data_IF_638077490676
#
_entry.id   IF_638077490676
#
_cell.length_a   1.000
_cell.length_b   1.000
_cell.length_c   1.000
_cell.angle_alpha   90.00
_cell.angle_beta   90.00
_cell.angle_gamma   90.00
#
_symmetry.space_group_name_H-M   'P 1'
#
loop_
_entity.id
_entity.type
_entity.pdbx_description
1 polymer ?
#
# COMPACT_ATOMS: atom_id res chain seq x y z
N UNK A 1 -3.07 1.86 -61.36
CA UNK A 1 -1.96 1.25 -60.06
C UNK A 1 -1.92 1.91 -59.25
N UNK A 2 -2.03 1.80 -57.77
CA UNK A 2 -1.97 2.41 -56.62
C UNK A 2 -2.69 3.71 -56.31
N UNK A 3 -3.74 3.61 -56.03
CA UNK A 3 -4.36 4.33 -55.27
C UNK A 3 -5.79 4.02 -54.40
N UNK A 4 -6.38 2.59 -54.59
CA UNK A 4 -6.73 2.32 -53.49
C UNK A 4 -6.89 0.58 -52.88
N UNK A 5 -5.49 0.69 -51.99
CA UNK A 5 -5.14 -0.17 -51.04
C UNK A 5 -4.83 0.48 -49.64
N UNK A 6 -5.10 1.87 -49.67
CA UNK A 6 -4.31 2.42 -48.31
C UNK A 6 -5.58 2.44 -47.18
N UNK A 7 -6.94 2.39 -47.86
CA UNK A 7 -8.10 2.70 -46.43
C UNK A 7 -8.45 1.46 -46.06
N UNK A 8 -8.69 0.33 -46.35
CA UNK A 8 -8.95 -0.76 -45.45
C UNK A 8 -8.06 -1.25 -44.43
N UNK A 9 -6.74 -0.78 -44.41
CA UNK A 9 -5.62 -0.65 -43.02
C UNK A 9 -6.00 -0.12 -42.01
N UNK A 10 -7.05 1.31 -42.39
CA UNK A 10 -7.19 2.00 -41.15
C UNK A 10 -8.48 1.20 -40.20
N UNK A 11 -9.18 0.90 -41.00
CA UNK A 11 -10.40 0.68 -40.59
C UNK A 11 -10.35 -0.63 -39.67
N UNK A 12 -9.66 -1.60 -39.72
CA UNK A 12 -9.13 -2.55 -38.83
C UNK A 12 -8.47 -2.11 -37.66
N UNK A 13 -7.94 -1.17 -37.34
CA UNK A 13 -6.87 -0.67 -36.14
C UNK A 13 -7.56 0.00 -35.50
N UNK A 14 -9.23 0.60 -35.35
CA UNK A 14 -10.13 1.20 -35.03
C UNK A 14 -11.19 0.68 -34.24
N UNK A 15 -11.12 -1.27 -34.72
CA UNK A 15 -12.14 -2.20 -34.20
C UNK A 15 -11.59 -2.69 -33.07
N UNK A 16 -10.01 -2.62 -32.61
CA UNK A 16 -9.51 -3.37 -31.85
C UNK A 16 -9.33 -2.38 -29.98
N UNK A 17 -9.32 -1.34 -30.15
CA UNK A 17 -9.22 -0.46 -29.34
C UNK A 17 -10.69 -0.02 -28.64
N UNK A 18 -11.59 -0.68 -28.96
CA UNK A 18 -13.06 -0.60 -28.16
C UNK A 18 -13.32 -2.02 -27.18
N UNK A 19 -12.36 -2.70 -26.52
CA UNK A 19 -13.21 -3.35 -25.46
C UNK A 19 -12.44 -3.46 -24.25
N UNK A 20 -11.29 -2.27 -24.60
CA UNK A 20 -10.75 -2.19 -22.56
C UNK A 20 -11.20 -1.35 -21.79
N UNK A 21 -12.00 -1.00 -21.55
CA UNK A 21 -12.86 0.15 -20.67
C UNK A 21 -14.39 -0.46 -20.10
N UNK A 22 -13.91 -1.43 -19.48
CA UNK A 22 -15.16 -2.17 -18.46
C UNK A 22 -15.49 -2.89 -17.48
N UNK A 23 -14.41 -2.68 -16.34
CA UNK A 23 -14.88 -3.16 -15.25
C UNK A 23 -14.24 -1.84 -14.35
N UNK A 24 -15.48 -1.82 -13.05
CA UNK A 24 -16.39 -2.39 -12.55
C UNK A 24 -17.00 -1.35 -12.06
N UNK A 25 -18.20 -0.88 -12.28
CA UNK A 25 -19.91 -0.25 -11.04
C UNK A 25 -20.60 -1.07 -10.83
N UNK A 26 -20.98 -2.37 -10.84
CA UNK A 26 -22.51 -2.92 -10.24
C UNK A 26 -22.76 -2.35 -8.86
N UNK A 27 -23.83 -1.43 -9.10
CA UNK A 27 -24.82 -1.27 -7.92
C UNK A 27 -25.57 -1.88 -8.17
N UNK A 28 -26.18 -2.21 -6.68
CA UNK A 28 -27.73 -3.01 -6.28
C UNK A 28 -28.72 -2.70 -6.37
N UNK A 29 -29.11 -4.02 -7.25
CA UNK A 29 -30.74 -4.25 -7.34
C UNK A 29 -30.74 -5.66 -6.97
N UNK A 30 -31.58 -5.78 -5.67
CA UNK A 30 -32.59 -6.61 -5.25
C UNK A 30 -33.74 -7.13 -6.43
N UNK A 31 -33.77 -8.55 -6.98
CA UNK A 31 -34.99 -9.01 -7.24
C UNK A 31 -35.23 -10.43 -6.84
N UNK A 32 -36.32 -10.36 -6.17
CA UNK A 32 -36.70 -11.59 -5.39
C UNK A 32 -37.68 -12.49 -6.98
N UNK A 33 -37.44 -13.71 -7.66
CA UNK A 33 -37.92 -14.60 -7.48
C UNK A 33 -38.44 -15.80 -7.25
N UNK A 34 -39.57 -16.21 -7.27
CA UNK A 34 -39.85 -17.27 -6.48
C UNK A 34 -39.21 -18.70 -7.11
N UNK A 35 -39.67 -19.80 -6.33
CA UNK A 35 -39.47 -21.09 -6.02
C UNK A 35 -40.54 -21.37 -6.93
N UNK A 36 -40.81 -22.47 -8.19
CA UNK A 36 -41.50 -23.57 -8.44
C UNK A 36 -41.32 -24.91 -8.58
N UNK A 37 -41.85 -25.30 -7.65
CA UNK A 37 -42.48 -26.83 -7.69
C UNK A 37 -42.90 -27.40 -8.97
N UNK A 38 -42.15 -28.56 -9.58
CA UNK A 38 -42.85 -29.94 -10.39
C UNK A 38 -42.26 -31.05 -9.82
N UNK A 39 -42.46 -31.90 -8.43
CA UNK A 39 -43.60 -32.98 -9.33
C UNK A 39 -43.13 -34.29 -10.22
N UNK A 40 -42.41 -35.54 -9.42
CA UNK A 40 -42.57 -36.47 -10.02
C UNK A 40 -43.51 -37.20 -11.10
N UNK A 41 -42.60 -37.50 -12.15
CA UNK A 41 -43.50 -39.06 -12.45
C UNK A 41 -42.70 -40.72 -13.03
N UNK A 42 -43.03 -41.62 -11.91
CA UNK A 42 -43.01 -42.69 -12.88
C UNK A 42 -42.69 -43.42 -14.15
N UNK A 43 -41.47 -43.88 -14.63
CA UNK A 43 -42.28 -44.83 -15.26
C UNK A 43 -41.37 -46.10 -15.19
N UNK A 44 -41.43 -47.53 -15.33
CA UNK A 44 -40.82 -48.42 -14.88
C UNK A 44 -40.80 -48.94 -16.64
N UNK A 45 -39.75 -49.83 -16.51
CA UNK A 45 -39.65 -50.99 -17.33
C UNK A 45 -38.28 -51.67 -16.95
N UNK A 46 -39.13 -53.03 -16.35
CA UNK A 46 -37.89 -54.48 -16.03
C UNK A 46 -37.31 -54.57 -17.42
N UNK A 47 -36.04 -55.35 -17.54
CA UNK A 47 -34.84 -56.20 -17.66
C UNK A 47 -33.55 -56.99 -16.72
N UNK A 48 -33.92 -58.44 -16.72
CA UNK A 48 -32.74 -58.91 -15.97
C UNK A 48 -32.23 -59.52 -16.52
N UNK A 49 -30.67 -59.44 -15.78
CA UNK A 49 -29.31 -60.01 -16.48
C UNK A 49 -28.63 -60.07 -15.34
N UNK A 50 -27.68 -61.68 -14.71
CA UNK A 50 -27.32 -60.83 -13.32
C UNK A 50 -25.61 -60.92 -13.49
N UNK A 51 -25.23 -60.27 -12.16
CA UNK A 51 -23.73 -60.82 -11.37
C UNK A 51 -22.58 -59.80 -11.49
N UNK A 52 -23.03 -59.03 -10.41
CA UNK A 52 -21.81 -58.51 -9.65
C UNK A 52 -22.10 -57.38 -8.68
N UNK A 53 -21.39 -58.01 -7.00
CA UNK A 53 -21.47 -57.47 -6.18
C UNK A 53 -20.72 -55.68 -6.79
N UNK A 54 -21.31 -54.18 -6.24
CA UNK A 54 -20.43 -53.32 -6.45
C UNK A 54 -19.38 -53.45 -5.09
N UNK A 55 -18.49 -52.96 -5.56
CA UNK A 55 -17.11 -52.64 -4.38
C UNK A 55 -17.66 -50.99 -3.84
N UNK A 56 -17.34 -51.10 -2.47
CA UNK A 56 -17.82 -50.29 -1.57
C UNK A 56 -16.93 -48.98 -2.49
N UNK A 57 -17.17 -47.70 -2.00
CA UNK A 57 -16.80 -46.75 -2.37
C UNK A 57 -15.26 -46.44 -2.18
N UNK A 58 -14.35 -45.64 -2.63
CA UNK A 58 -13.00 -45.38 -1.90
C UNK A 58 -13.25 -43.94 -0.68
N UNK A 59 -12.94 -44.66 0.52
CA UNK A 59 -13.34 -43.91 1.81
C UNK A 59 -12.31 -42.53 1.45
N UNK A 60 -13.22 -41.37 1.87
CA UNK A 60 -12.38 -39.84 1.80
C UNK A 60 -11.49 -39.87 2.68
N UNK A 61 -10.27 -39.19 2.19
CA UNK A 61 -8.90 -39.33 3.90
C UNK A 61 -9.82 -38.46 4.86
N UNK A 62 -9.78 -38.95 5.71
CA UNK A 62 -10.74 -38.26 7.18
C UNK A 62 -10.22 -36.64 7.16
N UNK A 63 -11.21 -35.81 7.74
CA UNK A 63 -11.06 -34.79 8.17
C UNK A 63 -10.32 -34.95 9.34
N UNK A 64 -9.23 -34.43 9.69
CA UNK A 64 -8.57 -34.41 11.53
C UNK A 64 -9.48 -34.21 12.39
N UNK A 65 -10.55 -35.08 12.90
CA UNK A 65 -11.04 -34.53 13.92
C UNK A 65 -10.03 -33.54 14.99
N UNK A 66 -10.01 -32.11 15.24
CA UNK A 66 -9.53 -31.49 15.60
C UNK A 66 -9.85 -31.65 17.25
N UNK A 67 -9.24 -31.71 18.21
CA UNK A 67 -10.07 -31.45 20.36
C UNK A 67 -11.15 -30.76 19.89
N UNK A 68 -12.19 -30.75 20.14
CA UNK A 68 -13.34 -29.92 20.46
C UNK A 68 -12.97 -29.29 22.13
N UNK A 69 -12.32 -27.58 21.44
CA UNK A 69 -11.77 -27.13 22.50
C UNK A 69 -9.95 -26.22 22.54
N UNK A 70 -9.42 -26.86 21.27
CA UNK A 70 -8.58 -25.86 21.39
C UNK A 70 -8.89 -24.85 19.84
N UNK A 71 -8.09 -23.89 20.31
CA UNK A 71 -8.63 -22.54 19.59
C UNK A 71 -7.10 -22.38 18.71
N UNK A 72 -6.18 -22.88 18.57
CA UNK A 72 -4.87 -22.99 18.12
C UNK A 72 -4.79 -23.86 16.72
N UNK A 73 -4.60 -23.69 15.84
CA UNK A 73 -4.60 -23.89 14.64
C UNK A 73 -2.98 -24.27 13.96
N UNK A 74 -1.99 -24.93 14.70
CA UNK A 74 -0.96 -24.97 14.12
C UNK A 74 -0.88 -25.92 12.67
N UNK A 75 -0.50 -25.06 10.84
CA UNK A 75 -0.47 -25.29 10.15
C UNK A 75 0.80 -26.64 9.57
N UNK A 76 1.62 -27.23 10.67
CA UNK A 76 1.79 -28.61 10.79
C UNK A 76 0.80 -29.77 10.82
N UNK A 77 -0.47 -29.33 11.74
CA UNK A 77 -1.54 -30.12 11.72
C UNK A 77 -2.54 -30.52 10.54
N UNK A 78 -2.27 -29.74 9.92
CA UNK A 78 -2.94 -28.97 8.46
C UNK A 78 -2.22 -30.39 7.17
N UNK A 79 -0.88 -30.60 7.46
CA UNK A 79 -0.04 -31.30 6.56
C UNK A 79 1.19 -30.04 6.27
N UNK A 80 1.39 -28.91 7.07
CA UNK A 80 2.48 -28.30 6.16
C UNK A 80 3.66 -29.04 6.36
N UNK A 81 4.58 -28.76 5.45
CA UNK A 81 6.34 -29.48 5.92
C UNK A 81 6.86 -28.67 7.06
N UNK A 82 7.00 -27.27 6.23
CA UNK A 82 8.22 -26.57 7.30
C UNK A 82 9.43 -26.57 6.74
N UNK A 83 9.79 -27.24 5.57
CA UNK A 83 10.86 -27.49 5.19
C UNK A 83 11.68 -26.01 4.37
N UNK A 84 10.89 -24.93 4.12
CA UNK A 84 11.42 -24.00 3.31
C UNK A 84 11.38 -24.13 1.82
N UNK A 85 11.00 -25.33 1.13
CA UNK A 85 10.76 -25.77 -0.45
C UNK A 85 9.67 -26.58 -0.73
N UNK A 86 8.87 -26.78 0.49
CA UNK A 86 7.69 -27.81 -0.29
C UNK A 86 6.99 -26.52 -0.02
N UNK A 87 6.19 -26.82 -0.89
CA UNK A 87 4.11 -25.77 -1.02
C UNK A 87 3.74 -26.12 0.21
N UNK A 88 3.68 -25.30 1.04
CA UNK A 88 2.57 -25.39 2.34
C UNK A 88 1.08 -24.50 1.72
N UNK A 89 1.22 -24.00 0.84
CA UNK A 89 -0.06 -23.16 0.52
C UNK A 89 -1.22 -23.76 0.62
N UNK A 90 -1.36 -25.02 0.59
CA UNK A 90 -2.84 -26.20 0.87
C UNK A 90 -2.54 -26.27 2.28
N UNK A 91 -1.66 -26.50 3.28
CA UNK A 91 -2.26 -26.57 4.32
C UNK A 91 -2.28 -25.21 5.03
N UNK A 92 -1.60 -24.27 5.18
CA UNK A 92 -2.19 -23.19 5.32
C UNK A 92 -3.23 -22.29 5.15
N UNK A 93 -3.67 -22.85 3.99
CA UNK A 93 -5.20 -22.27 3.29
C UNK A 93 -5.90 -23.34 4.01
N UNK A 94 -5.83 -23.79 4.53
CA UNK A 94 -6.78 -25.52 5.42
C UNK A 94 -7.11 -24.54 6.62
N UNK A 95 -5.52 -24.91 7.58
CA UNK A 95 -5.66 -23.93 8.67
C UNK A 95 -6.34 -22.65 8.68
N UNK A 96 -6.22 -21.74 7.97
CA UNK A 96 -7.16 -20.35 8.07
C UNK A 96 -8.58 -20.67 8.11
N UNK A 97 -8.91 -21.82 6.98
CA UNK A 97 -10.76 -21.58 7.14
C UNK A 97 -11.08 -22.44 8.45
N UNK A 98 -10.72 -23.22 8.64
CA UNK A 98 -10.93 -23.77 10.15
C UNK A 98 -10.72 -22.73 10.79
N UNK A 99 -9.81 -22.22 11.30
CA UNK A 99 -9.65 -20.81 12.38
C UNK A 99 -10.61 -20.03 12.14
N UNK A 100 -10.73 -19.41 10.97
CA UNK A 100 -11.82 -18.55 10.89
C UNK A 100 -13.44 -19.07 11.09
N UNK A 101 -13.76 -19.93 11.33
CA UNK A 101 -15.02 -20.59 12.10
C UNK A 101 -15.18 -20.51 13.31
N UNK A 102 -14.03 -19.78 14.32
CA UNK A 102 -14.43 -19.89 15.50
C UNK A 102 -13.62 -18.62 16.45
N UNK A 103 -14.34 -18.24 17.10
CA UNK A 103 -13.89 -16.75 18.05
C UNK A 103 -12.54 -17.15 18.65
N UNK A 104 -12.00 -15.70 18.32
CA UNK A 104 -10.41 -16.50 19.17
C UNK A 104 -9.23 -16.89 18.69
N UNK A 105 -9.61 -17.70 17.54
CA UNK A 105 -8.44 -18.72 17.16
C UNK A 105 -7.89 -17.99 16.69
N UNK A 106 -6.29 -19.56 16.47
CA UNK A 106 -4.90 -18.71 16.06
C UNK A 106 -4.77 -19.34 15.19
N UNK A 107 -4.46 -19.15 14.15
CA UNK A 107 -3.24 -19.67 12.99
C UNK A 107 -1.99 -19.63 13.19
N UNK A 108 -1.26 -20.42 13.66
CA UNK A 108 0.27 -20.91 14.15
C UNK A 108 0.89 -21.05 13.44
N UNK A 109 1.85 -20.33 12.61
CA UNK A 109 3.23 -20.42 12.31
C UNK A 109 4.71 -20.94 13.55
N UNK A 110 4.86 -22.21 13.95
CA UNK A 110 5.76 -22.55 14.53
C UNK A 110 7.05 -22.20 14.58
N UNK A 111 7.82 -21.85 15.77
CA UNK A 111 9.74 -21.42 15.64
C UNK A 111 10.13 -22.42 14.93
N UNK A 112 11.32 -22.34 14.25
CA UNK A 112 12.38 -23.49 13.91
C UNK A 112 11.98 -23.81 12.41
N UNK A 113 10.59 -23.55 11.83
CA UNK A 113 10.21 -23.97 10.59
C UNK A 113 9.92 -22.55 9.59
N UNK A 114 10.08 -23.65 8.43
CA UNK A 114 10.20 -22.52 7.46
C UNK A 114 9.22 -22.66 6.62
N UNK A 115 7.89 -22.02 5.66
CA UNK A 115 7.25 -22.47 5.31
C UNK A 115 7.19 -21.78 3.82
N UNK A 116 7.02 -22.26 2.31
CA UNK A 116 7.10 -21.88 0.99
C UNK A 116 6.12 -21.95 1.17
N UNK A 117 5.46 -20.56 0.92
CA UNK A 117 3.44 -20.23 0.56
C UNK A 117 3.78 -19.46 -0.68
N UNK A 118 3.17 -20.37 -1.60
CA UNK A 118 2.90 -19.36 -3.22
C UNK A 118 1.73 -18.59 -3.15
N UNK A 119 1.22 -17.15 -4.10
CA UNK A 119 0.32 -16.52 -3.84
C UNK A 119 -1.05 -17.19 -3.52
N UNK A 120 -1.43 -16.73 -2.18
CA UNK A 120 -2.80 -17.31 -1.41
C UNK A 120 -3.72 -15.75 -1.27
N UNK A 121 -4.83 -16.14 -1.15
CA UNK A 121 -5.60 -15.31 -1.10
C UNK A 121 -6.87 -16.16 0.66
N UNK A 122 -6.39 -15.02 1.83
CA UNK A 122 -7.17 -15.30 3.05
C UNK A 122 -8.11 -14.78 3.25
N UNK A 123 -9.47 -15.34 2.72
CA UNK A 123 -10.57 -15.08 2.61
C UNK A 123 -11.21 -14.89 4.02
N UNK A 124 -12.49 -13.75 4.36
CA UNK A 124 -13.36 -13.78 5.20
C UNK A 124 -14.57 -13.82 4.60
N UNK A 125 -15.61 -13.78 5.29
CA UNK A 125 -15.75 -12.90 6.87
C UNK A 125 -15.47 -14.11 7.64
N UNK A 126 -14.69 -13.53 8.78
CA UNK A 126 -14.06 -14.56 9.95
C UNK A 126 -14.57 -14.42 11.24
N UNK A 127 -14.96 -15.16 12.01
CA UNK A 127 -15.27 -15.23 13.64
C UNK A 127 -14.37 -13.68 14.33
N UNK A 128 -14.56 -12.98 15.46
CA UNK A 128 -13.78 -11.73 15.42
C UNK A 128 -12.57 -12.55 16.25
N UNK A 129 -11.48 -11.79 16.56
CA UNK A 129 -10.61 -11.65 17.33
C UNK A 129 -9.90 -12.89 16.54
N UNK A 130 -9.62 -13.09 15.37
CA UNK A 130 -8.52 -14.42 14.42
C UNK A 130 -7.31 -13.65 14.58
N UNK A 131 -5.92 -14.24 15.09
CA UNK A 131 -4.63 -14.01 15.31
C UNK A 131 -4.16 -14.98 14.16
N UNK A 132 -3.19 -14.44 13.43
CA UNK A 132 -2.19 -15.47 12.93
C UNK A 132 -0.78 -14.85 13.62
N UNK A 133 -0.04 -16.18 14.35
CA UNK A 133 0.89 -16.11 15.21
C UNK A 133 1.93 -15.97 14.43
N UNK A 134 3.01 -15.03 13.66
CA UNK A 134 4.39 -15.61 13.27
C UNK A 134 5.24 -15.68 13.92
N UNK A 135 5.67 -17.18 14.57
CA UNK A 135 6.77 -17.27 15.29
C UNK A 135 7.99 -17.93 14.52
N UNK A 136 7.65 -18.64 12.89
CA UNK A 136 8.52 -19.36 12.11
C UNK A 136 8.87 -18.16 10.88
N UNK A 137 9.02 -19.07 9.93
CA UNK A 137 9.48 -17.94 8.48
C UNK A 137 8.48 -18.73 7.61
N UNK A 138 7.86 -17.19 7.05
CA UNK A 138 7.18 -17.21 5.69
C UNK A 138 8.20 -17.23 4.51
N UNK A 139 8.18 -17.96 3.51
CA UNK A 139 9.20 -17.58 2.20
C UNK A 139 8.41 -17.66 0.97
N UNK A 140 8.25 -16.59 0.83
CA UNK A 140 7.54 -16.45 -1.08
C UNK A 140 8.88 -17.32 -2.03
N UNK A 141 8.02 -17.63 -3.15
CA UNK A 141 8.73 -18.42 -4.17
C UNK A 141 9.76 -17.76 -4.68
N UNK A 142 11.34 -18.02 -5.26
CA UNK A 142 11.87 -16.71 -5.45
C UNK A 142 11.80 -16.39 -6.85
N UNK A 143 11.26 -17.82 -7.83
CA UNK A 143 11.32 -16.89 -9.29
C UNK A 143 10.24 -16.29 -9.93
N UNK A 144 10.60 -15.34 -10.33
CA UNK A 144 9.20 -14.88 -11.17
C UNK A 144 7.87 -15.87 -11.77
N UNK A 145 8.74 -16.83 -12.75
CA UNK A 145 8.30 -17.79 -13.45
C UNK A 145 7.20 -18.89 -12.66
N UNK A 146 7.66 -18.63 -11.35
CA UNK A 146 6.89 -19.61 -10.54
C UNK A 146 5.56 -19.44 -9.72
N UNK A 147 5.65 -17.65 -10.18
CA UNK A 147 3.82 -17.36 -9.57
C UNK A 147 2.99 -17.53 -10.96
N UNK A 148 1.80 -17.71 -10.26
CA UNK A 148 0.76 -17.26 -11.29
C UNK A 148 0.49 -16.50 -12.57
N UNK A 149 0.78 -16.99 -13.65
CA UNK A 149 0.05 -15.67 -14.60
C UNK A 149 -1.05 -14.91 -14.42
N UNK A 150 -1.65 -14.75 -13.30
CA UNK A 150 -2.82 -14.07 -13.14
C UNK A 150 -2.19 -12.30 -12.92
N UNK A 151 -3.19 -11.72 -13.42
CA UNK A 151 -3.13 -9.90 -13.46
C UNK A 151 -3.25 -9.42 -12.42
N UNK A 152 -3.28 -10.03 -10.75
CA UNK A 152 -2.88 -9.23 -9.35
C UNK A 152 -2.15 -9.62 -8.73
N UNK A 153 -0.90 -10.54 -8.92
CA UNK A 153 0.33 -10.62 -8.80
C UNK A 153 0.53 -10.25 -7.45
N UNK A 154 -0.52 -10.69 -6.06
CA UNK A 154 -0.61 -10.53 -4.36
C UNK A 154 0.42 -11.70 -3.95
N UNK A 155 0.87 -11.71 -3.00
CA UNK A 155 1.71 -13.21 -2.59
C UNK A 155 0.86 -13.58 -1.32
N UNK A 156 0.28 -12.83 0.03
CA UNK A 156 -0.49 -12.85 0.85
C UNK A 156 -1.73 -11.85 0.90
N UNK A 157 -2.83 -12.41 0.42
CA UNK A 157 -3.80 -11.15 0.51
C UNK A 157 -4.81 -11.69 1.15
N UNK A 158 -4.93 -10.69 2.30
CA UNK A 158 -6.48 -10.69 3.22
C UNK A 158 -7.53 -10.01 2.55
N UNK A 159 -8.56 -10.86 2.73
CA UNK A 159 -9.88 -10.05 2.30
C UNK A 159 -10.85 -10.03 2.91
N UNK A 160 -11.94 -8.99 3.18
CA UNK A 160 -12.95 -8.64 4.00
C UNK A 160 -12.92 -9.78 5.33
N UNK A 161 -11.22 -9.15 6.03
CA UNK A 161 -11.17 -9.49 7.74
C UNK A 161 -11.73 -8.28 8.63
N UNK A 162 -12.53 -8.64 9.48
CA UNK A 162 -12.86 -8.00 10.64
C UNK A 162 -12.37 -8.07 12.03
N UNK A 163 -11.66 -7.30 12.78
CA UNK A 163 -10.88 -7.70 14.57
C UNK A 163 -10.06 -8.65 14.22
N UNK A 164 -9.11 -8.34 13.14
CA UNK A 164 -7.91 -9.42 13.35
C UNK A 164 -6.40 -9.34 13.52
N UNK A 165 -5.62 -9.69 14.01
CA UNK A 165 -4.23 -9.45 14.47
C UNK A 165 -3.06 -10.27 13.70
N UNK A 166 -2.12 -9.89 13.46
CA UNK A 166 -0.93 -10.16 13.35
C UNK A 166 0.25 -10.10 14.01
N UNK A 167 0.48 -11.06 15.04
CA UNK A 167 1.65 -10.98 15.53
C UNK A 167 2.94 -11.87 15.91
N UNK A 168 4.21 -12.07 16.52
CA UNK A 168 4.91 -12.60 16.40
C UNK A 168 6.16 -12.23 16.05
N UNK A 169 7.45 -13.00 16.70
CA UNK A 169 8.77 -12.66 16.30
C UNK A 169 9.77 -13.08 14.94
N UNK A 170 8.88 -14.01 14.16
CA UNK A 170 9.08 -14.59 13.35
C UNK A 170 8.90 -13.75 11.64
N UNK A 171 9.31 -14.14 10.68
CA UNK A 171 9.45 -13.64 9.51
C UNK A 171 8.98 -13.63 8.31
N UNK A 172 8.21 -12.80 7.24
CA UNK A 172 7.97 -12.81 6.12
C UNK A 172 8.79 -12.38 5.37
N UNK A 173 9.29 -13.28 4.42
CA UNK A 173 10.77 -13.05 3.48
C UNK A 173 9.78 -13.33 2.16
N UNK A 174 9.55 -12.12 1.17
CA UNK A 174 9.18 -12.00 0.02
C UNK A 174 10.57 -12.37 -1.19
N UNK A 175 11.69 -12.75 -0.63
CA UNK A 175 12.49 -13.42 -1.60
C UNK A 175 12.66 -12.56 -2.98
N UNK A 176 12.36 -11.00 -2.99
CA UNK A 176 12.31 -10.49 -3.86
C UNK A 176 13.41 -9.63 -5.28
N UNK A 177 15.01 -10.46 -4.63
CA UNK A 177 15.71 -10.06 -5.50
C UNK A 177 15.83 -10.37 -7.35
N UNK A 178 14.97 -11.55 -7.62
CA UNK A 178 14.55 -11.84 -8.49
C UNK A 178 13.32 -10.33 -9.86
N UNK A 179 12.72 -10.02 -8.65
CA UNK A 179 11.92 -9.25 -9.26
C UNK A 179 12.38 -7.57 -9.32
N UNK A 180 13.69 -7.73 -8.65
CA UNK A 180 14.02 -6.00 -9.16
C UNK A 180 15.03 -5.56 -10.07
N UNK A 181 14.65 -6.45 -11.05
CA UNK A 181 14.89 -6.17 -12.67
C UNK A 181 14.26 -5.09 -13.17
N UNK A 182 14.37 -4.15 -13.98
CA UNK A 182 13.80 -3.00 -15.30
C UNK A 182 12.63 -4.19 -15.81
N UNK A 183 12.89 -5.13 -16.32
CA UNK A 183 11.86 -5.75 -17.40
C UNK A 183 10.80 -6.44 -16.35
N UNK A 184 10.99 -6.74 -14.89
CA UNK A 184 9.87 -6.81 -14.20
C UNK A 184 8.64 -5.61 -13.17
N UNK A 185 9.52 -4.51 -13.30
CA UNK A 185 8.84 -3.56 -12.95
C UNK A 185 7.16 -3.73 -13.37
N UNK A 186 6.79 -4.23 -14.06
CA UNK A 186 5.17 -4.49 -14.66
C UNK A 186 4.83 -5.06 -13.42
N UNK A 187 5.16 -5.94 -12.59
CA UNK A 187 4.26 -6.52 -11.90
C UNK A 187 3.84 -5.91 -10.26
N UNK A 188 2.53 -5.42 -9.94
CA UNK A 188 2.44 -5.30 -8.56
C UNK A 188 2.05 -6.28 -7.76
N UNK A 189 3.87 -6.63 -7.01
CA UNK A 189 3.79 -7.37 -6.05
C UNK A 189 3.34 -7.20 -5.04
N UNK A 190 2.86 -7.06 -3.85
CA UNK A 190 3.13 -6.93 -2.19
C UNK A 190 2.66 -8.55 -1.78
N UNK A 191 4.18 -8.22 -0.49
CA UNK A 191 4.06 -9.34 0.45
C UNK A 191 2.61 -9.53 0.86
N UNK A 192 2.77 -8.54 2.18
CA UNK A 192 0.82 -8.68 2.31
C UNK A 192 -0.05 -7.36 1.91
N UNK A 193 -0.94 -7.43 1.53
CA UNK A 193 -2.09 -7.01 1.58
C UNK A 193 -3.50 -6.79 2.04
N UNK A 194 -4.09 -6.42 3.01
CA UNK A 194 -5.09 -6.10 3.03
C UNK A 194 -6.41 -5.29 2.25
N UNK A 195 -7.40 -5.82 1.93
CA UNK A 195 -8.25 -5.58 1.11
C UNK A 195 -10.00 -5.33 1.66
N UNK A 196 -10.60 -4.06 2.07
CA UNK A 196 -11.45 -4.29 2.63
C UNK A 196 -11.89 -4.68 4.14
N UNK A 197 -10.79 -4.56 4.65
CA UNK A 197 -10.22 -5.29 5.80
C UNK A 197 -10.50 -3.99 6.86
N UNK A 198 -10.88 -4.31 8.03
CA UNK A 198 -11.27 -3.28 9.27
C UNK A 198 -10.78 -3.64 10.45
N UNK A 199 -10.55 -2.60 11.03
CA UNK A 199 -9.98 -3.28 12.71
C UNK A 199 -8.80 -4.37 12.50
N UNK A 200 -7.72 -4.11 11.82
CA UNK A 200 -6.44 -4.96 11.74
C UNK A 200 -5.08 -4.62 12.31
N UNK A 201 -4.64 -5.61 13.66
CA UNK A 201 -3.34 -4.61 14.00
C UNK A 201 -2.56 -6.06 13.60
N UNK A 202 -1.22 -5.46 12.84
CA UNK A 202 0.46 -5.76 12.37
C UNK A 202 1.13 -5.26 13.90
N UNK A 203 1.72 -6.74 14.31
CA UNK A 203 2.49 -6.05 15.19
C UNK A 203 3.92 -7.21 15.37
N UNK A 204 5.16 -6.47 15.92
CA UNK A 204 6.32 -7.65 16.75
C UNK A 204 6.97 -8.14 15.04
N UNK A 205 6.54 -8.38 13.72
CA UNK A 205 7.03 -9.22 13.01
C UNK A 205 8.08 -8.33 12.55
N UNK A 206 8.84 -9.08 11.19
CA UNK A 206 9.65 -8.59 10.20
C UNK A 206 8.89 -9.08 8.86
N UNK A 207 8.95 -8.06 7.81
CA UNK A 207 8.83 -8.40 6.76
C UNK A 207 10.05 -7.70 5.94
N UNK A 208 10.32 -8.57 5.09
CA UNK A 208 11.66 -8.46 4.54
C UNK A 208 11.74 -8.81 2.65
N UNK A 209 12.65 -8.09 2.13
CA UNK A 209 12.88 -8.66 0.70
C UNK A 209 11.81 -8.61 0.27
N UNK A 210 10.62 -7.81 -0.28
CA UNK A 210 9.33 -7.75 -0.61
C UNK A 210 9.65 -7.37 -2.18
N UNK A 211 9.31 -8.28 -3.08
CA UNK A 211 9.55 -8.12 -4.56
C UNK A 211 9.11 -6.68 -5.00
N UNK A 212 8.00 -6.10 -4.36
CA UNK A 212 7.18 -4.72 -4.36
C UNK A 212 7.30 -4.09 -2.79
N UNK A 213 5.86 -3.47 -2.54
CA UNK A 213 5.43 -3.32 -1.45
C UNK A 213 5.59 -4.08 -0.14
N UNK A 214 5.90 -3.77 1.19
CA UNK A 214 5.88 -4.97 1.95
C UNK A 214 4.65 -5.32 3.10
N UNK A 215 4.02 -3.85 3.06
CA UNK A 215 2.81 -3.51 3.51
C UNK A 215 1.23 -2.92 2.97
N UNK A 216 0.53 -3.53 2.77
CA UNK A 216 -0.17 -2.98 1.56
C UNK A 216 -1.38 -2.62 2.38
N UNK A 217 -2.38 -1.97 2.62
CA UNK A 217 -3.58 -1.51 3.32
C UNK A 217 -4.50 -0.76 1.99
N UNK A 218 -5.63 -1.12 1.63
CA UNK A 218 -6.28 -0.85 0.42
C UNK A 218 -8.18 -0.77 0.72
N UNK A 219 -8.78 0.65 0.98
CA UNK A 219 -10.31 0.37 0.94
C UNK A 219 -10.34 -0.37 2.59
N UNK A 220 -9.97 0.28 3.50
CA UNK A 220 -9.22 -0.54 4.38
C UNK A 220 -9.65 0.50 5.75
N UNK A 221 -10.00 0.07 6.96
CA UNK A 221 -9.95 1.28 8.09
C UNK A 221 -9.70 0.35 9.61
N UNK A 222 -9.38 1.77 10.81
CA UNK A 222 -8.78 1.16 11.92
C UNK A 222 -8.02 0.40 12.26
N UNK A 223 -6.79 0.54 11.61
CA UNK A 223 -5.45 0.20 11.03
C UNK A 223 -4.34 -0.10 12.58
N UNK A 224 -3.88 -0.69 12.38
CA UNK A 224 -2.75 -0.43 13.69
C UNK A 224 -1.49 -1.20 13.48
N UNK A 225 -0.37 -0.45 13.34
CA UNK A 225 0.83 -0.94 12.93
C UNK A 225 1.81 -0.60 14.17
N UNK A 226 2.27 -1.13 14.91
CA UNK A 226 3.29 -1.45 16.12
C UNK A 226 4.77 -2.07 15.97
N UNK A 227 6.00 -1.88 16.16
CA UNK A 227 6.81 -2.90 16.57
C UNK A 227 7.12 -3.76 15.82
N UNK A 228 6.97 -3.13 14.24
CA UNK A 228 6.95 -3.99 13.10
C UNK A 228 9.13 -3.39 12.65
N UNK A 229 9.42 -4.48 12.07
CA UNK A 229 10.25 -4.27 11.23
C UNK A 229 10.23 -4.38 9.74
N UNK A 230 10.80 -3.57 8.81
CA UNK A 230 10.79 -3.75 7.41
C UNK A 230 12.05 -3.66 6.82
N UNK A 231 12.68 -4.50 5.91
CA UNK A 231 13.79 -4.21 5.60
C UNK A 231 14.03 -4.87 4.22
N UNK A 232 14.77 -3.91 3.19
CA UNK A 232 15.20 -4.58 1.91
C UNK A 232 15.76 -3.41 1.42
N UNK A 233 16.86 -4.03 0.75
CA UNK A 233 18.19 -3.64 -0.12
C UNK A 233 17.75 -1.84 -0.28
N UNK A 234 18.35 -0.28 -0.21
CA UNK A 234 17.97 0.64 -0.71
C UNK A 234 17.94 0.71 -2.51
N UNK A 235 18.50 -0.26 -3.04
CA UNK A 235 18.35 -0.89 -4.47
C UNK A 235 17.38 -1.29 -5.10
N UNK A 236 16.48 -1.88 -3.97
CA UNK A 236 15.36 -2.08 -4.32
C UNK A 236 14.33 -1.66 -5.20
N UNK A 237 13.76 -1.53 -6.47
CA UNK A 237 12.80 -0.53 -6.85
C UNK A 237 11.35 -0.93 -6.48
N UNK A 238 10.58 -0.15 -6.03
CA UNK A 238 9.51 0.13 -5.79
C UNK A 238 8.92 -0.59 -4.78
N UNK A 239 10.08 -1.17 -3.28
CA UNK A 239 9.84 -1.63 -2.44
C UNK A 239 9.20 -0.93 -0.72
N UNK A 240 7.85 -0.04 -1.61
CA UNK A 240 7.50 0.76 -0.56
C UNK A 240 7.15 -0.29 0.80
N UNK A 241 7.31 0.60 2.45
CA UNK A 241 7.48 0.25 3.57
C UNK A 241 5.58 -0.22 3.69
N UNK A 242 5.49 0.81 3.81
CA UNK A 242 3.75 0.63 4.46
C UNK A 242 3.08 1.65 2.96
N UNK A 243 1.82 1.08 2.60
CA UNK A 243 1.68 1.81 1.49
C UNK A 243 -0.17 1.65 1.66
N UNK A 244 -0.45 2.69 2.28
CA UNK A 244 -1.85 3.73 2.10
C UNK A 244 -2.62 3.89 1.12
N UNK A 245 -3.97 3.21 0.74
CA UNK A 245 -4.60 3.65 -0.44
C UNK A 245 -6.04 3.43 0.00
N UNK A 246 -6.70 4.17 -0.50
CA UNK A 246 -8.38 4.90 0.34
C UNK A 246 -8.72 3.83 1.91
N UNK A 247 -7.81 4.28 2.41
CA UNK A 247 -7.73 4.02 3.81
C UNK A 247 -8.05 4.90 5.00
N UNK A 248 -8.83 4.38 6.16
CA UNK A 248 -8.88 5.84 7.11
C UNK A 248 -8.92 5.08 8.77
N UNK A 249 -8.68 5.85 9.74
CA UNK A 249 -8.53 5.78 11.06
C UNK A 249 -6.72 4.89 11.06
N UNK A 250 -5.93 5.54 10.81
CA UNK A 250 -4.51 4.58 10.76
C UNK A 250 -3.61 4.84 11.64
N UNK A 251 -2.93 3.93 12.68
CA UNK A 251 -2.19 4.57 13.48
C UNK A 251 -0.77 3.54 12.84
N UNK A 252 0.45 4.13 13.02
CA UNK A 252 2.06 3.35 12.79
C UNK A 252 2.80 4.02 13.50
N UNK A 253 3.27 2.99 14.42
CA UNK A 253 4.27 3.69 15.50
C UNK A 253 4.95 2.14 16.13
N UNK A 254 6.40 2.81 16.73
CA UNK A 254 7.64 1.98 17.19
C UNK A 254 7.94 1.16 16.01
N UNK A 255 7.97 1.70 14.80
CA UNK A 255 8.78 0.59 14.08
C UNK A 255 10.19 1.19 13.15
N UNK A 256 10.47 0.11 12.90
CA UNK A 256 12.20 0.22 11.94
C UNK A 256 11.70 -0.33 10.54
N UNK A 257 11.54 1.32 9.75
CA UNK A 257 11.35 0.85 8.24
C UNK A 257 12.82 1.17 7.06
N UNK A 258 13.14 0.42 6.27
CA UNK A 258 14.32 0.46 5.31
C UNK A 258 14.01 -0.44 4.28
N UNK A 259 14.07 0.83 3.23
CA UNK A 259 13.79 0.20 2.14
C UNK A 259 13.97 0.41 0.71
N UNK A 260 14.02 0.57 -0.53
CA UNK A 260 14.22 1.09 -1.93
C UNK A 260 13.41 2.56 -2.33
N UNK A 261 12.01 2.29 -1.35
CA UNK A 261 11.64 3.14 -1.93
C UNK A 261 10.48 4.16 -0.47
N UNK A 262 9.52 4.59 -0.84
CA UNK A 262 9.16 5.10 0.79
C UNK A 262 8.73 4.42 1.68
N UNK A 263 9.27 5.06 2.56
CA UNK A 263 9.29 4.25 4.57
C UNK A 263 7.60 3.77 4.59
N UNK A 264 6.91 5.09 4.44
CA UNK A 264 5.16 4.86 4.11
C UNK A 264 4.52 6.00 2.87
N UNK A 265 3.87 5.77 2.35
CA UNK A 265 3.37 6.00 1.23
C UNK A 265 1.80 5.85 1.78
N UNK A 266 1.34 7.67 1.43
CA UNK A 266 -0.05 7.73 1.68
C UNK A 266 -0.67 8.30 0.31
N UNK A 267 -1.55 6.99 -0.31
CA UNK A 267 -1.94 7.60 -1.40
C UNK A 267 -3.69 8.27 -1.66
N UNK A 268 -3.96 8.25 -2.55
CA UNK A 268 -5.74 8.79 -2.47
C UNK A 268 -6.69 8.22 -1.67
N UNK A 269 -7.73 8.95 -1.15
CA UNK A 269 -8.71 8.31 -0.29
C UNK A 269 -8.51 8.23 0.84
N UNK A 270 -6.94 8.22 1.99
CA UNK A 270 -6.75 8.46 2.75
C UNK A 270 -6.63 9.83 3.63
N UNK A 271 -7.41 9.48 5.05
CA UNK A 271 -7.74 10.32 5.87
C UNK A 271 -7.29 9.84 7.38
N UNK A 272 -7.06 10.69 8.39
CA UNK A 272 -7.13 10.46 9.52
C UNK A 272 -5.85 9.29 9.99
N UNK A 273 -4.85 9.68 9.84
CA UNK A 273 -3.92 8.93 9.37
C UNK A 273 -3.01 9.70 10.58
N UNK A 274 -2.36 8.76 11.82
CA UNK A 274 -1.63 9.58 12.98
C UNK A 274 0.18 8.48 12.64
N UNK A 275 0.93 8.79 12.38
CA UNK A 275 2.33 8.46 12.68
C UNK A 275 3.76 8.95 13.20
N UNK A 276 4.15 7.75 13.94
CA UNK A 276 5.03 8.33 15.45
C UNK A 276 5.89 7.38 15.63
N UNK A 277 6.78 7.96 16.18
CA UNK A 277 8.16 7.16 16.69
C UNK A 277 8.57 6.31 15.94
N UNK A 278 8.71 6.10 14.59
CA UNK A 278 9.45 5.42 13.45
C UNK A 278 10.79 6.35 13.45
N UNK A 279 11.53 4.89 13.18
CA UNK A 279 12.43 5.21 12.38
C UNK A 279 12.85 5.11 10.69
N UNK A 280 12.60 5.49 10.06
CA UNK A 280 12.65 5.65 8.84
C UNK A 280 14.28 5.80 7.67
N UNK A 281 15.26 5.18 7.00
CA UNK A 281 15.69 4.98 6.82
C UNK A 281 16.58 3.39 6.20
N UNK A 282 17.21 2.82 4.95
CA UNK A 282 17.13 4.37 3.80
C UNK A 282 16.01 4.08 2.95
N UNK A 283 15.67 4.96 2.20
CA UNK A 283 14.74 4.78 1.06
C UNK A 283 14.47 6.13 0.39
N UNK A 284 13.20 6.33 0.39
CA UNK A 284 12.83 7.65 -0.01
C UNK A 284 11.70 8.74 0.98
N UNK A 285 11.64 8.02 2.29
CA UNK A 285 11.20 9.27 3.33
C UNK A 285 10.00 8.80 3.71
N UNK A 286 8.67 9.65 4.16
CA UNK A 286 7.39 9.40 4.20
C UNK A 286 6.39 10.51 3.42
N UNK A 287 6.07 9.94 2.50
CA UNK A 287 5.73 10.59 1.26
C UNK A 287 4.43 10.77 0.73
N UNK A 288 3.19 11.78 0.68
CA UNK A 288 1.88 11.89 0.12
C UNK A 288 1.97 11.83 -1.06
N UNK A 289 1.25 10.95 -1.40
CA UNK A 289 1.49 11.07 -3.31
C UNK A 289 2.08 9.49 -4.16
N UNK A 290 2.27 9.50 -5.23
CA UNK A 290 2.27 10.56 -6.45
C UNK A 290 0.47 10.48 -6.44
N UNK A 291 -0.09 12.11 -6.33
CA UNK A 291 -1.55 12.09 -5.91
C UNK A 291 -2.33 13.13 -6.95
N UNK A 292 -3.02 12.30 -7.68
CA UNK A 292 -3.79 12.56 -8.93
C UNK A 292 -3.52 12.83 -10.45
N UNK A 293 -2.70 10.76 -10.46
CA UNK A 293 -2.18 10.53 -11.88
C UNK A 293 -2.80 10.76 -12.85
N UNK A 294 -2.97 11.14 -14.34
CA UNK A 294 -3.64 10.99 -15.51
C UNK A 294 -4.66 12.12 -15.16
N UNK A 295 -4.91 13.17 -14.26
CA UNK A 295 -6.32 14.38 -14.04
C UNK A 295 -7.09 13.38 -13.18
N UNK A 296 -6.59 12.80 -12.32
CA UNK A 296 -7.43 12.13 -11.77
C UNK A 296 -8.24 12.91 -10.43
N UNK A 297 -9.20 12.74 -9.73
CA UNK A 297 -9.13 13.67 -8.18
C UNK A 297 -8.49 12.32 -7.44
N UNK A 298 -7.75 13.52 -6.50
CA UNK A 298 -7.47 12.64 -5.31
C UNK A 298 -7.22 13.31 -3.56
N UNK A 299 -7.59 12.36 -3.04
CA UNK A 299 -8.01 13.37 -1.87
C UNK A 299 -7.47 13.05 -0.59
N UNK A 300 -7.06 13.62 0.44
CA UNK A 300 -6.01 13.47 1.41
C UNK A 300 -6.65 14.04 2.84
N UNK A 301 -7.13 13.73 3.59
CA UNK A 301 -6.68 14.74 4.93
C UNK A 301 -6.07 14.45 6.14
N UNK A 302 -6.32 14.87 6.85
CA UNK A 302 -6.10 15.13 8.22
C UNK A 302 -4.68 14.15 8.79
N UNK A 303 -3.73 14.17 8.58
CA UNK A 303 -2.55 13.43 8.73
C UNK A 303 -1.27 14.39 9.82
N UNK A 304 -1.33 13.12 10.61
CA UNK A 304 -0.28 13.82 11.61
C UNK A 304 0.91 12.66 11.68
N UNK A 305 2.16 13.09 11.21
CA UNK A 305 3.38 12.53 11.26
C UNK A 305 4.51 13.17 12.54
N UNK A 306 4.60 12.41 13.28
CA UNK A 306 5.67 13.31 14.62
C UNK A 306 6.55 11.99 15.51
N UNK A 307 8.04 12.97 15.86
CA UNK A 307 8.53 12.02 16.57
C UNK A 307 9.15 10.91 15.63
N UNK A 308 9.63 11.02 14.73
CA UNK A 308 10.35 10.69 13.70
C UNK A 308 11.74 10.71 13.36
N UNK A 309 12.16 9.95 13.01
CA UNK A 309 13.78 9.80 12.62
C UNK A 309 14.07 9.14 10.97
N UNK A 310 14.75 10.21 10.33
CA UNK A 310 14.56 9.70 8.93
C UNK A 310 16.18 9.90 8.69
N UNK A 311 16.53 9.16 8.02
CA UNK A 311 17.90 8.84 7.62
C UNK A 311 18.42 8.28 6.21
N UNK A 312 19.43 8.71 5.65
CA UNK A 312 20.21 8.11 4.40
C UNK A 312 18.98 7.83 3.48
N UNK A 313 17.96 9.26 3.19
CA UNK A 313 16.69 8.91 2.34
C UNK A 313 16.80 10.11 1.61
N UNK A 314 16.12 9.76 -0.18
CA UNK A 314 15.74 10.73 -0.85
C UNK A 314 15.29 12.22 -0.74
N UNK A 315 13.92 11.70 0.55
CA UNK A 315 12.96 12.85 0.82
C UNK A 315 12.96 12.71 2.61
N UNK A 316 13.19 13.63 3.48
CA UNK A 316 12.19 13.71 4.87
C UNK A 316 10.76 13.44 4.88
N UNK A 317 10.32 14.32 4.63
CA UNK A 317 8.78 14.40 4.37
C UNK A 317 8.86 15.38 2.68
N UNK A 318 7.51 14.66 2.57
CA UNK A 318 7.48 15.00 1.33
C UNK A 318 5.73 14.86 1.10
N UNK A 319 4.95 16.11 0.04
CA UNK A 319 4.15 15.99 -0.99
C UNK A 319 4.45 15.99 -3.05
N UNK A 320 3.33 14.98 -3.00
CA UNK A 320 4.19 14.92 -4.35
C UNK A 320 2.76 14.62 -4.82
N UNK A 321 2.00 15.99 -6.00
CA UNK A 321 1.11 15.78 -6.71
C UNK A 321 1.61 15.47 -8.31
N UNK A 322 0.86 15.36 -9.51
CA UNK A 322 0.92 15.03 -10.67
C UNK A 322 0.35 16.24 -11.23
N UNK A 323 0.68 16.91 -12.30
CA UNK A 323 0.50 18.02 -12.69
C UNK A 323 -0.98 17.52 -13.55
N UNK A 324 -1.76 18.58 -13.73
CA UNK A 324 -2.93 18.02 -14.21
C UNK A 324 -4.15 17.76 -13.39
N UNK A 325 -3.98 17.46 -12.13
CA UNK A 325 -4.49 16.70 -11.42
C UNK A 325 -5.55 17.28 -10.57
N UNK A 326 -6.53 16.74 -10.02
CA UNK A 326 -7.35 17.18 -9.07
C UNK A 326 -7.73 17.00 -7.66
N UNK A 327 -8.35 17.72 -7.04
CA UNK A 327 -8.75 17.46 -5.63
C UNK A 327 -8.40 17.89 -4.80
N UNK A 328 -8.14 17.08 -3.42
CA UNK A 328 -7.32 18.10 -2.21
C UNK A 328 -6.40 17.10 -1.37
N UNK A 329 -5.21 18.12 -0.59
CA UNK A 329 -4.45 17.42 0.24
C UNK A 329 -4.49 18.59 1.37
N UNK A 330 -5.29 18.51 2.72
CA UNK A 330 -5.98 18.81 3.52
C UNK A 330 -5.36 18.81 4.85
N UNK A 331 -5.43 19.96 5.86
CA UNK A 331 -4.67 19.40 7.19
C UNK A 331 -3.63 18.40 7.52
N UNK A 332 -2.13 18.32 7.25
CA UNK A 332 -1.59 18.27 7.27
C UNK A 332 -0.48 18.36 8.56
N UNK A 333 0.13 17.75 9.41
CA UNK A 333 1.36 18.32 10.55
C UNK A 333 2.49 17.72 10.15
N UNK A 334 3.44 17.65 10.18
CA UNK A 334 4.87 17.08 10.28
C UNK A 334 5.82 17.68 11.49
N UNK A 335 5.59 17.24 12.57
CA UNK A 335 6.50 17.87 13.88
C UNK A 335 7.63 17.02 14.10
N UNK A 336 8.85 17.40 14.95
CA UNK A 336 9.47 16.87 15.83
C UNK A 336 10.14 15.68 14.65
N UNK A 337 10.93 16.01 13.82
CA UNK A 337 11.27 15.22 13.04
C UNK A 337 12.50 15.72 12.87
N UNK A 338 13.56 14.43 13.13
CA UNK A 338 14.87 14.29 13.11
C UNK A 338 15.55 14.15 11.83
N UNK A 339 16.30 14.44 10.90
CA UNK A 339 16.85 14.38 9.53
C UNK A 339 18.38 13.83 9.53
N UNK A 340 18.79 12.94 8.99
CA UNK A 340 20.46 12.56 9.20
C UNK A 340 20.82 12.12 7.66
N UNK A 341 21.78 13.26 6.96
CA UNK A 341 22.18 12.66 5.44
C UNK A 341 20.88 12.48 4.75
N UNK A 342 19.83 12.70 4.83
CA UNK A 342 18.84 13.00 3.82
C UNK A 342 18.66 14.14 2.40
N UNK A 343 18.46 13.55 1.69
CA UNK A 343 18.52 14.35 0.37
C UNK A 343 17.93 16.05 0.39
N UNK A 344 16.86 15.57 -0.08
CA UNK A 344 15.81 16.78 0.84
C UNK A 344 14.81 16.83 1.96
N UNK A 345 14.93 17.24 2.92
CA UNK A 345 14.29 17.13 4.42
C UNK A 345 12.73 17.82 3.97
N UNK A 346 12.57 18.53 3.56
CA UNK A 346 11.13 19.05 3.35
C UNK A 346 10.80 19.07 1.46
N UNK A 347 9.94 18.61 0.94
CA UNK A 347 8.86 18.31 -0.40
C UNK A 347 7.96 19.19 -0.58
N UNK A 348 7.84 19.58 -0.85
CA UNK A 348 6.30 19.69 -1.59
C UNK A 348 6.62 20.19 -2.84
N UNK A 349 5.86 19.27 -4.04
CA UNK A 349 5.77 19.11 -5.71
C UNK A 349 4.64 18.63 -6.13
N UNK A 350 4.29 19.90 -6.67
CA UNK A 350 2.73 19.85 -7.62
C UNK A 350 3.27 19.42 -9.07
N UNK A 351 4.70 19.48 -9.47
CA UNK A 351 5.01 19.55 -11.14
C UNK A 351 5.62 18.10 -11.40
N UNK A 352 5.36 17.42 -10.52
CA UNK A 352 5.62 15.70 -10.41
C UNK A 352 5.21 14.91 -12.18
N UNK A 353 5.76 14.55 -12.37
CA UNK A 353 5.47 13.47 -13.80
C UNK A 353 6.52 12.33 -14.29
N UNK A 354 6.19 12.14 -15.01
CA UNK A 354 7.22 10.72 -15.36
C UNK A 354 7.77 10.78 -16.56
N UNK A 355 7.93 11.69 -17.42
CA UNK A 355 8.32 11.97 -18.93
C UNK A 355 9.72 12.62 -18.86
N UNK A 356 10.43 12.48 -20.16
CA UNK A 356 11.70 13.75 -19.81
C UNK A 356 11.02 14.69 -20.18
N UNK A 357 10.10 15.38 -20.65
CA UNK A 357 9.60 16.80 -21.22
C UNK A 357 8.31 17.04 -20.91
N UNK A 358 7.66 17.45 -19.65
CA UNK A 358 6.51 17.80 -19.20
C UNK A 358 5.95 19.19 -19.32
N UNK A 359 4.96 19.16 -20.19
CA UNK A 359 4.37 20.30 -20.55
C UNK A 359 3.58 21.10 -19.25
N UNK A 360 3.74 22.37 -18.43
CA UNK A 360 3.47 22.65 -17.59
C UNK A 360 1.30 22.79 -17.68
N UNK A 361 0.97 22.33 -17.22
CA UNK A 361 -0.41 22.27 -16.98
C UNK A 361 -0.93 23.41 -15.70
N UNK A 362 -2.04 23.46 -16.04
CA UNK A 362 -2.89 24.60 -15.13
C UNK A 362 -3.35 24.16 -13.85
N UNK A 363 -4.22 23.10 -13.94
CA UNK A 363 -4.80 22.11 -13.22
C UNK A 363 -3.73 21.63 -12.10
N UNK A 364 -3.95 21.63 -10.94
CA UNK A 364 -3.12 20.43 -10.03
C UNK A 364 -4.15 20.25 -8.76
N UNK A 365 -4.15 19.28 -7.79
CA UNK A 365 -4.76 18.75 -6.77
C UNK A 365 -4.23 19.93 -5.50
N UNK A 366 -5.49 20.54 -4.95
CA UNK A 366 -5.12 21.71 -3.91
C UNK A 366 -4.49 21.59 -2.49
N UNK A 367 -3.65 21.89 -1.95
CA UNK A 367 -2.75 22.00 -0.82
C UNK A 367 -3.03 22.69 0.07
N UNK A 368 -3.53 22.80 1.34
CA UNK A 368 -3.89 23.36 2.09
C UNK A 368 -3.80 23.24 3.58
N UNK A 369 -3.30 23.89 4.46
CA UNK A 369 -3.80 23.63 5.93
C UNK A 369 -1.94 22.61 5.94
N UNK A 370 -0.82 22.79 5.47
CA UNK A 370 0.42 21.75 6.00
C UNK A 370 1.04 22.66 6.49
N UNK A 371 1.46 21.89 8.29
CA UNK A 371 2.17 22.62 8.95
C UNK A 371 3.49 21.44 8.77
N UNK A 372 4.90 22.01 9.40
CA UNK A 372 6.14 21.75 9.24
C UNK A 372 6.72 22.49 10.70
N UNK A 373 7.09 21.81 11.46
CA UNK A 373 7.28 22.04 12.86
C UNK A 373 8.68 21.35 13.39
N UNK A 374 9.72 22.04 13.99
CA UNK A 374 11.02 21.20 14.67
C UNK A 374 10.99 20.44 13.65
N UNK A 375 11.83 20.03 12.63
CA UNK A 375 12.60 19.63 11.44
C UNK A 375 13.83 20.05 12.13
N UNK A 376 14.70 19.00 12.19
CA UNK A 376 15.92 19.51 12.54
C UNK A 376 17.19 18.75 12.19
N UNK A 377 18.23 18.82 11.58
CA UNK A 377 19.40 18.30 11.12
C UNK A 377 20.11 18.18 9.93
N UNK A 378 20.35 17.30 9.27
CA UNK A 378 21.50 17.24 7.86
C UNK A 378 20.56 17.00 6.46
N UNK A 379 21.42 17.29 5.43
CA UNK A 379 20.60 17.07 4.23
C UNK A 379 21.93 17.10 3.45
N UNK A 380 21.94 16.56 2.34
CA UNK A 380 22.83 16.60 1.24
C UNK A 380 22.56 16.70 -0.45
N UNK A 381 21.31 17.55 -0.54
CA UNK A 381 21.47 18.47 -1.81
C UNK A 381 20.88 19.37 -1.81
N UNK A 382 19.61 19.64 -1.02
CA UNK A 382 18.56 20.63 -0.48
C UNK A 382 18.24 21.31 0.61
N UNK A 383 18.23 22.03 1.40
CA UNK A 383 17.22 21.98 2.96
C UNK A 383 15.61 21.61 2.49
N UNK A 384 14.86 22.87 1.63
CA UNK A 384 13.68 22.74 1.46
C UNK A 384 13.52 22.86 -0.01
N UNK A 385 12.18 22.12 -0.77
CA UNK A 385 11.56 22.14 -1.97
C UNK A 385 10.37 22.55 -2.09
N UNK A 386 9.58 23.73 -2.17
CA UNK A 386 8.59 23.54 -2.33
C UNK A 386 7.80 24.33 -3.81
N UNK A 387 7.41 23.66 -4.94
CA UNK A 387 6.98 23.30 -5.75
C UNK A 387 5.98 23.33 -6.30
N UNK A 388 4.82 24.83 -5.71
CA UNK A 388 3.58 24.66 -6.44
C UNK A 388 3.24 25.19 -7.65
N UNK A 389 2.01 24.95 -7.82
CA UNK A 389 1.51 25.17 -9.36
C UNK A 389 1.07 26.71 -9.46
N UNK A 390 1.33 27.36 -10.35
CA UNK A 390 0.77 29.05 -10.93
C UNK A 390 -0.31 28.98 -10.85
N UNK A 391 -1.06 28.22 -11.32
CA UNK A 391 -2.64 27.95 -10.98
C UNK A 391 -3.37 27.45 -9.71
N UNK A 392 -2.83 26.90 -9.19
CA UNK A 392 -3.27 26.82 -7.89
C UNK A 392 -2.15 26.37 -6.53
N UNK A 393 -1.50 27.61 -6.15
CA UNK A 393 -0.88 28.13 -5.20
C UNK A 393 -0.95 26.93 -4.16
N UNK A 394 0.07 26.55 -3.81
CA UNK A 394 -0.22 26.02 -2.02
C UNK A 394 -0.52 27.01 -1.25
N UNK A 395 -1.27 26.85 -0.23
CA UNK A 395 -1.83 28.07 0.91
C UNK A 395 -1.87 27.00 2.09
N UNK A 396 -1.94 28.04 3.08
CA UNK A 396 -2.06 27.83 4.59
C UNK A 396 -0.39 27.18 4.92
N UNK A 397 0.60 27.36 4.38
CA UNK A 397 1.77 26.50 4.80
C UNK A 397 2.53 27.41 5.73
N UNK A 398 2.86 26.51 6.70
CA UNK A 398 3.60 26.96 7.80
C UNK A 398 4.96 26.28 7.99
N UNK A 399 5.49 27.33 7.88
CA UNK A 399 7.25 26.63 8.42
C UNK A 399 7.88 27.58 9.73
N UNK A 400 7.84 26.42 10.90
CA UNK A 400 8.49 26.90 12.00
C UNK A 400 9.67 25.76 12.95
N UNK A 401 10.42 26.60 13.20
CA UNK A 401 11.26 25.93 13.81
C UNK A 401 12.59 25.03 12.84
N UNK A 402 12.96 25.54 12.12
CA UNK A 402 13.02 24.20 10.64
C UNK A 402 14.90 24.94 10.92
N UNK A 403 15.68 23.45 11.30
CA UNK A 403 17.14 23.88 11.68
C UNK A 403 17.98 22.87 10.61
N UNK A 404 18.33 23.10 9.66
CA UNK A 404 18.77 21.84 8.48
C UNK A 404 19.78 22.79 8.12
N UNK A 405 20.72 21.67 8.19
CA UNK A 405 22.48 22.06 7.93
C UNK A 405 23.09 21.09 6.87
N UNK A 406 24.15 21.60 5.98
CA UNK A 406 24.58 20.39 5.07
C UNK A 406 25.31 19.61 5.86
N UNK A 407 25.18 18.40 5.14
CA UNK A 407 25.95 17.57 5.59
C UNK A 407 27.94 17.37 4.87
N UNK A 408 28.39 16.64 5.47
CA UNK A 408 29.60 16.70 5.10
C UNK A 408 29.86 15.86 3.86
N UNK A 409 29.02 15.40 3.66
CA UNK A 409 28.78 14.76 2.19
C UNK A 409 28.13 15.60 0.62
N UNK A 410 27.92 17.31 1.48
CA UNK A 410 27.12 18.07 0.74
C UNK A 410 28.63 18.78 0.08
N UNK A 411 28.12 19.22 -1.65
CA UNK A 411 29.28 19.87 -2.29
C UNK A 411 28.16 21.38 -3.05
N UNK A 412 27.08 21.46 -2.76
CA UNK A 412 26.41 22.75 -3.56
C UNK A 412 25.95 24.00 -2.66
N UNK A 413 24.85 24.72 -3.28
CA UNK A 413 24.74 25.95 -2.85
C UNK A 413 23.54 25.80 -1.45
N UNK A 414 23.66 26.27 -0.50
CA UNK A 414 22.83 26.05 1.12
C UNK A 414 21.69 27.33 0.94
N UNK A 415 20.77 26.61 -0.34
CA UNK A 415 19.47 27.52 -0.90
C UNK A 415 18.47 26.59 -1.04
N UNK A 416 16.95 27.25 -0.34
CA UNK A 416 15.89 26.77 -0.63
C UNK A 416 15.54 26.71 -1.70
N UNK A 417 14.34 25.92 -2.44
CA UNK A 417 13.93 26.47 -3.68
C UNK A 417 12.13 26.59 -3.32
N UNK A 418 11.67 27.86 -3.57
CA UNK A 418 10.51 27.86 -2.99
C UNK A 418 9.94 28.78 -3.92
N UNK A 419 8.65 28.21 -4.70
CA UNK A 419 7.91 28.55 -5.67
C UNK A 419 6.18 28.59 -5.14
N UNK A 420 5.12 29.64 -5.31
CA UNK A 420 4.17 29.79 -5.14
C UNK A 420 3.66 29.50 -4.01
N UNK A 421 4.11 29.49 -3.00
CA UNK A 421 3.71 29.18 -1.71
C UNK A 421 3.34 30.24 -0.65
N UNK A 422 2.44 30.38 0.20
CA UNK A 422 1.67 30.91 0.97
C UNK A 422 1.36 30.70 2.53
N UNK A 423 1.40 31.69 3.70
CA UNK A 423 1.34 30.84 4.56
C UNK A 423 1.94 31.84 5.56
N UNK A 424 3.01 31.49 6.92
CA UNK A 424 3.69 31.87 7.87
C UNK A 424 5.22 30.94 8.10
N UNK A 425 6.10 31.95 8.27
CA UNK A 425 7.36 31.46 9.05
C UNK A 425 7.53 32.40 9.99
N UNK A 426 7.99 31.18 10.89
CA UNK A 426 8.19 31.67 12.25
C UNK A 426 9.73 30.93 12.58
N UNK A 427 10.29 31.46 13.14
CA UNK A 427 11.83 31.50 13.60
C UNK A 427 12.31 30.26 14.97
N UNK A 428 12.85 29.38 14.86
CA UNK A 428 14.60 29.99 14.41
C UNK A 428 14.24 29.42 12.64
N UNK A 429 14.60 29.83 11.92
CA UNK A 429 14.91 29.09 10.52
C UNK A 429 16.69 29.60 9.81
N UNK A 430 17.25 28.02 10.01
CA UNK A 430 18.37 27.81 9.27
C UNK A 430 17.74 26.57 7.76
N UNK A 431 18.48 26.98 7.01
CA UNK A 431 19.48 27.87 6.75
C UNK A 431 18.63 29.48 6.21
N UNK A 432 18.73 30.61 6.34
CA UNK A 432 18.31 31.84 6.28
C UNK A 432 17.41 31.81 4.58
N UNK A 433 17.74 31.30 3.84
CA UNK A 433 16.98 31.51 2.59
C UNK A 433 15.64 30.58 3.10
N UNK A 434 15.23 30.07 3.99
CA UNK A 434 13.90 29.24 4.42
C UNK A 434 12.88 30.72 4.98
N UNK A 435 13.27 31.57 5.18
CA UNK A 435 12.57 32.59 5.68
C UNK A 435 11.68 33.37 4.61
N UNK A 436 12.28 33.10 3.30
CA UNK A 436 11.68 33.65 2.21
C UNK A 436 10.83 32.38 1.59
N UNK A 437 10.70 31.48 2.00
CA UNK A 437 10.13 30.20 1.22
C UNK A 437 8.13 30.57 1.25
N UNK A 438 7.55 30.69 2.05
CA UNK A 438 5.97 31.25 2.33
C UNK A 438 5.99 32.86 1.97
N UNK A 439 5.24 33.06 1.28
CA UNK A 439 4.50 34.47 1.24
C UNK A 439 3.37 34.99 1.95
N UNK A 440 3.77 36.01 2.86
CA UNK A 440 2.10 36.45 2.96
C UNK A 440 0.85 36.01 2.22
N UNK A 441 -0.29 36.06 2.77
CA UNK A 441 -1.42 35.83 1.59
C UNK A 441 -2.32 37.14 1.78
N UNK A 442 -2.37 38.07 1.06
CA UNK A 442 -3.25 39.05 0.34
C UNK A 442 -4.81 38.70 0.48
N UNK A 443 -5.09 37.29 0.84
CA UNK A 443 -6.68 36.88 1.01
C UNK A 443 -7.39 36.58 -0.49
N UNK A 444 -6.83 36.84 -1.51
CA UNK A 444 -7.45 36.73 -2.74
C UNK A 444 -6.86 35.51 -3.47
N UNK A 445 -6.06 34.94 -3.06
CA UNK A 445 -5.10 33.56 -3.55
C UNK A 445 -6.01 32.06 -2.65
N UNK A 446 -6.39 32.69 -1.15
CA UNK A 446 -7.36 31.63 -0.68
C UNK A 446 -8.40 31.13 -1.45
N UNK A 447 -9.43 31.87 -2.13
CA UNK A 447 -10.16 31.96 -2.80
C UNK A 447 -10.05 31.04 -4.06
N UNK A 448 -8.83 30.91 -4.89
CA UNK A 448 -8.60 30.27 -5.28
C UNK A 448 -8.53 28.84 -5.28
N UNK A 449 -7.59 28.42 -3.99
CA UNK A 449 -7.59 27.63 -3.53
C UNK A 449 -8.81 26.59 -3.31
N UNK A 450 -9.46 27.42 -2.67
CA UNK A 450 -11.10 26.77 -1.50
C UNK A 450 -11.80 26.27 -2.75
N UNK A 451 -12.21 26.93 -4.05
CA UNK A 451 -13.11 26.89 -5.40
C UNK A 451 -12.84 25.14 -5.81
N UNK A 452 -11.72 24.84 -5.59
CA UNK A 452 -11.29 23.41 -6.40
C UNK A 452 -11.45 22.63 -4.79
N UNK A 453 -12.02 22.95 -3.53
CA UNK A 453 -11.80 21.52 -2.93
C UNK A 453 -13.16 20.82 -2.77
N UNK A 454 -14.04 21.28 -3.48
CA UNK A 454 -15.28 20.73 -3.20
C UNK A 454 -15.68 19.77 -4.21
N UNK A 455 -14.44 19.12 -4.75
CA UNK A 455 -14.61 17.22 -5.46
C UNK A 455 -14.03 16.64 -4.30
N UNK A 456 -13.92 17.12 -2.93
CA UNK A 456 -13.52 15.62 -2.37
C UNK A 456 -14.66 15.65 -1.29
N UNK A 457 -15.48 16.47 -1.42
CA UNK A 457 -17.03 16.21 -0.44
C UNK A 457 -18.48 15.33 -1.00
#
# INVERSE_FOLDING_TARGET
MKLHRSLCLVALMFLVIITSSITSVEGRKHHHHKHKKDKKKNNSDNCTVPGSSPASPPTIPGHASYPTGSKTFDVLSFGAKGNGVSDDSKAFLTAWKAACKISGATVEIPSGFKFLIKPITLQGPCMPNLVLQINGALLAPPKVGSWPKSSLFQWINFKWIHNFTIQGSGVVDGQGSQWWTPSNQIYLIQALRFYSSFNVTVRDIKIINSPQCHLKFDSSGGIQVDNITISSPETSPNTDGIHLQNTRDVEIQHSNIGCGDDCVSIQTGCSNVHIHHINCGPGHGISLGGLGKDKSVACVSNIVVEKVSVFNTLAGVRIKTWQGGMGSVKNVSFSNIQVSDVKVPIIIDQYYCDKDICKNQTMAVAISGVKYDQIVGTYTSRPVHLACSNGIPCTDVDLTDIQLKPSFKYRGLDEAMCWNSYGKSQGPLYPSSIDSCVRRDGGSVKRIARSREHVCF
#
